data_IF_050785856481
#
_entry.id   IF_050785856481
#
_cell.length_a   1.000
_cell.length_b   1.000
_cell.length_c   1.000
_cell.angle_alpha   90.00
_cell.angle_beta   90.00
_cell.angle_gamma   90.00
#
_symmetry.space_group_name_H-M   'P 1'
#
loop_
_entity.id
_entity.type
_entity.pdbx_description
1 polymer ?
#
# COMPACT_ATOMS: atom_id res chain seq x y z
N UNK A 1 2.27 -10.32 -17.11
CA UNK A 1 2.19 -10.92 -15.61
C UNK A 1 3.65 -10.37 -14.39
N UNK A 2 4.64 -10.54 -14.98
CA UNK A 2 5.36 -9.75 -13.73
C UNK A 2 5.86 -8.11 -13.74
N UNK A 3 5.81 -7.67 -15.22
CA UNK A 3 6.22 -6.42 -15.75
C UNK A 3 5.11 -5.34 -15.50
N UNK A 4 3.64 -5.77 -15.49
CA UNK A 4 2.71 -5.53 -15.49
C UNK A 4 2.44 -5.25 -13.99
N UNK A 5 2.97 -6.09 -12.85
CA UNK A 5 2.38 -6.05 -11.30
C UNK A 5 3.67 -4.88 -10.75
N UNK A 6 4.72 -5.53 -11.53
CA UNK A 6 5.70 -4.05 -11.37
C UNK A 6 5.24 -2.53 -11.47
N UNK A 7 4.78 -2.32 -12.50
CA UNK A 7 3.96 -1.13 -13.00
C UNK A 7 2.85 -1.07 -11.52
N UNK A 8 2.09 -1.70 -11.39
CA UNK A 8 1.11 -1.86 -10.67
C UNK A 8 1.72 -0.93 -9.13
N UNK A 9 2.59 -1.82 -8.82
CA UNK A 9 3.39 -1.66 -7.50
C UNK A 9 3.92 -0.59 -7.30
N UNK A 10 4.04 0.24 -8.34
CA UNK A 10 5.17 1.30 -8.98
C UNK A 10 3.88 2.46 -8.45
N UNK A 11 2.86 2.52 -9.08
CA UNK A 11 1.81 2.97 -8.98
C UNK A 11 1.35 3.53 -7.46
N UNK A 12 1.06 2.34 -6.89
CA UNK A 12 0.82 2.15 -5.52
C UNK A 12 1.85 2.73 -4.70
N UNK A 13 3.07 2.68 -4.81
CA UNK A 13 3.77 3.58 -4.38
C UNK A 13 3.60 5.15 -5.15
N UNK A 14 3.40 5.89 -5.60
CA UNK A 14 3.68 7.11 -6.41
C UNK A 14 2.48 8.06 -5.39
N UNK A 15 1.06 7.01 -5.53
CA UNK A 15 0.08 7.38 -4.63
C UNK A 15 -0.29 7.52 -3.26
N UNK A 16 0.48 6.40 -2.80
CA UNK A 16 1.03 6.21 -0.99
C UNK A 16 1.63 7.36 -0.99
N UNK A 17 2.36 8.13 -2.05
CA UNK A 17 3.43 8.96 -1.19
C UNK A 17 3.09 9.95 -1.12
N UNK A 18 1.99 10.18 -2.49
CA UNK A 18 1.42 11.13 -2.37
C UNK A 18 0.20 11.79 -1.54
N UNK A 19 -0.57 10.64 -1.23
CA UNK A 19 -1.57 10.71 -0.77
C UNK A 19 -0.94 11.29 0.98
N UNK A 20 -0.15 10.64 1.35
CA UNK A 20 0.52 10.26 2.77
C UNK A 20 1.17 11.70 3.24
N UNK A 21 1.90 12.45 2.13
CA UNK A 21 2.64 13.59 2.15
C UNK A 21 1.59 15.31 2.22
N UNK A 22 0.88 14.73 0.86
CA UNK A 22 0.07 16.33 0.97
C UNK A 22 -1.10 16.07 1.85
N UNK A 23 -1.22 15.10 2.79
CA UNK A 23 -2.16 14.89 4.03
C UNK A 23 -1.58 16.14 4.75
N UNK A 24 0.01 15.66 4.96
CA UNK A 24 0.92 16.62 5.62
C UNK A 24 0.77 17.86 5.91
N UNK A 25 0.60 18.78 4.10
CA UNK A 25 0.66 19.67 4.14
C UNK A 25 -0.89 20.67 4.02
N UNK A 26 -1.93 20.05 3.98
CA UNK A 26 -3.37 20.36 3.91
C UNK A 26 -4.49 19.82 4.42
N UNK A 27 -4.34 18.73 5.89
CA UNK A 27 -4.77 18.25 6.32
C UNK A 27 -5.49 17.05 5.34
N UNK A 28 -6.47 16.72 5.86
CA UNK A 28 -7.26 15.14 5.45
C UNK A 28 -7.97 15.81 4.90
N UNK A 29 -8.15 16.09 3.48
CA UNK A 29 -9.13 16.54 2.65
C UNK A 29 -9.97 15.01 2.10
N UNK A 30 -10.91 14.85 1.60
CA UNK A 30 -11.46 13.97 1.35
C UNK A 30 -10.61 13.33 -0.20
N UNK A 31 -9.74 14.51 -0.90
CA UNK A 31 -9.19 14.15 -2.08
C UNK A 31 -7.94 13.11 -1.37
N UNK A 32 -7.47 13.24 -0.54
CA UNK A 32 -6.42 12.24 0.11
C UNK A 32 -7.00 11.25 0.21
N UNK A 33 -8.14 10.62 0.79
CA UNK A 33 -8.86 9.53 0.76
C UNK A 33 -8.71 9.10 -0.72
N UNK A 34 -9.10 9.92 -1.76
CA UNK A 34 -9.61 9.33 -2.74
C UNK A 34 -8.42 8.90 -3.51
N UNK A 35 -7.36 9.32 -3.42
CA UNK A 35 -5.80 9.14 -4.19
C UNK A 35 -5.48 7.80 -3.51
N UNK A 36 -5.78 7.88 -1.88
CA UNK A 36 -5.13 6.42 -0.90
C UNK A 36 -6.08 5.18 -1.21
N UNK A 37 -7.22 5.54 -1.59
CA UNK A 37 -7.98 4.32 -2.06
C UNK A 37 -7.63 3.58 -3.55
N UNK A 38 -7.23 4.86 -4.34
CA UNK A 38 -6.20 4.64 -5.85
C UNK A 38 -5.44 3.65 -5.88
N UNK A 39 -4.52 4.41 -5.05
CA UNK A 39 -3.05 3.61 -4.58
C UNK A 39 -3.19 1.99 -3.87
N UNK A 40 -4.54 2.23 -2.87
CA UNK A 40 -5.13 0.68 -2.50
C UNK A 40 -5.37 -0.56 -3.51
N UNK A 41 -5.97 0.40 -4.63
CA UNK A 41 -6.54 -0.56 -6.05
C UNK A 41 -4.94 -0.90 -6.68
N UNK A 42 -4.25 -0.15 -6.67
CA UNK A 42 -3.03 -0.38 -7.63
C UNK A 42 -2.36 -1.54 -6.60
N UNK A 43 -2.00 -1.64 -5.57
CA UNK A 43 -1.30 -2.87 -4.58
C UNK A 43 -2.04 -3.60 -4.99
N UNK A 44 -3.81 -4.08 -4.68
CA UNK A 44 -4.36 -4.94 -4.44
C UNK A 44 -4.09 -5.72 -6.16
N UNK A 45 -3.99 -5.01 -7.36
CA UNK A 45 -4.17 -5.15 -8.15
C UNK A 45 -2.42 -5.71 -8.72
N UNK A 46 -1.36 -5.19 -8.50
CA UNK A 46 -0.25 -5.69 -7.87
C UNK A 46 -0.02 -7.48 -7.31
N UNK A 47 -0.59 -6.89 -5.97
CA UNK A 47 -0.26 -8.18 -5.13
C UNK A 47 -1.00 -9.51 -5.71
N UNK A 48 -1.91 -9.15 -6.69
CA UNK A 48 -2.76 -10.53 -7.15
C UNK A 48 -1.99 -10.85 -8.22
N UNK A 49 -1.42 -9.99 -9.27
CA UNK A 49 -0.53 -10.61 -10.24
C UNK A 49 0.85 -10.88 -9.80
N UNK A 50 1.44 -10.33 -8.40
CA UNK A 50 2.69 -11.48 -8.06
C UNK A 50 2.40 -12.49 -7.74
N UNK A 51 0.80 -12.88 -6.96
CA UNK A 51 0.45 -14.19 -6.68
C UNK A 51 0.30 -14.91 -7.56
N UNK A 52 -0.88 -14.43 -8.70
CA UNK A 52 -0.65 -15.33 -10.22
C UNK A 52 0.32 -15.87 -10.42
N UNK A 53 1.55 -15.33 -10.52
CA UNK A 53 2.77 -15.40 -11.01
C UNK A 53 3.15 -16.41 -10.25
N UNK A 54 3.14 -16.53 -8.85
CA UNK A 54 3.78 -17.52 -8.10
C UNK A 54 3.08 -18.67 -8.44
N UNK A 55 1.97 -18.73 -8.11
CA UNK A 55 1.34 -20.00 -8.53
C UNK A 55 1.43 -20.69 -9.77
N UNK A 56 1.15 -19.67 -10.67
CA UNK A 56 1.59 -20.42 -11.90
C UNK A 56 3.23 -21.02 -12.75
N UNK A 57 3.91 -20.40 -11.77
CA UNK A 57 5.32 -20.57 -11.99
C UNK A 57 5.80 -21.51 -10.83
N UNK A 58 4.88 -22.16 -9.80
CA UNK A 58 5.12 -23.02 -8.81
C UNK A 58 6.29 -22.30 -7.53
N UNK A 59 6.52 -21.15 -7.56
CA UNK A 59 7.23 -20.86 -6.14
C UNK A 59 6.30 -20.60 -4.70
N UNK A 60 6.84 -21.20 -3.89
CA UNK A 60 6.10 -21.27 -2.14
C UNK A 60 6.21 -19.94 -2.13
N UNK A 61 4.83 -19.72 -1.32
CA UNK A 61 4.80 -18.13 -0.82
C UNK A 61 5.93 -17.73 0.30
N UNK A 62 6.43 -16.72 -0.19
CA UNK A 62 7.83 -16.32 0.85
C UNK A 62 7.66 -15.63 1.91
N UNK A 63 7.86 -15.30 3.17
CA UNK A 63 8.15 -14.64 3.91
C UNK A 63 7.66 -13.43 3.35
N UNK A 64 8.03 -12.63 2.23
CA UNK A 64 7.74 -11.76 1.70
C UNK A 64 6.24 -11.39 1.55
N UNK A 65 5.80 -12.29 0.68
CA UNK A 65 4.51 -12.48 0.21
C UNK A 65 3.34 -12.26 1.84
N UNK A 66 4.33 -12.98 2.36
CA UNK A 66 3.08 -12.65 4.05
C UNK A 66 3.23 -11.54 4.17
N UNK A 67 4.66 -10.77 4.46
CA UNK A 67 4.04 -9.77 4.75
C UNK A 67 3.85 -8.48 4.16
N UNK A 68 3.68 -8.83 2.35
CA UNK A 68 2.90 -7.85 1.49
C UNK A 68 1.60 -7.73 2.07
N UNK A 69 0.83 -9.02 1.73
CA UNK A 69 -0.35 -8.76 2.07
C UNK A 69 -0.92 -8.74 3.55
N UNK A 70 0.09 -8.89 4.96
CA UNK A 70 -0.03 -7.76 5.80
C UNK A 70 -0.09 -6.61 5.94
N UNK A 71 0.62 -6.08 4.49
CA UNK A 71 0.95 -4.60 4.63
C UNK A 71 -0.71 -3.83 4.43
N UNK A 72 -0.90 -4.65 3.03
CA UNK A 72 -1.91 -4.46 2.01
C UNK A 72 -2.67 -4.62 2.89
N UNK A 73 -3.42 -5.46 4.01
CA UNK A 73 -4.56 -5.23 4.66
C UNK A 73 -4.48 -3.83 5.73
N UNK A 74 -3.39 -3.58 6.33
CA UNK A 74 -3.18 -2.91 7.21
C UNK A 74 -3.43 -1.84 6.88
N UNK A 75 -3.05 -0.98 5.16
CA UNK A 75 -3.26 -0.22 4.24
C UNK A 75 -4.76 -0.34 4.03
N UNK A 76 -5.33 -1.15 3.99
CA UNK A 76 -7.10 -1.09 3.76
C UNK A 76 -7.78 -0.91 4.95
N UNK A 77 -7.37 -1.01 5.99
CA UNK A 77 -7.74 -1.09 7.57
C UNK A 77 -8.11 0.20 7.82
N UNK A 78 -6.54 1.11 7.39
CA UNK A 78 -6.73 2.36 7.83
C UNK A 78 -7.39 3.18 6.77
N UNK A 79 -7.42 2.89 5.69
CA UNK A 79 -8.30 3.73 4.61
C UNK A 79 -10.23 3.62 5.05
N UNK A 80 -10.29 2.18 5.73
CA UNK A 80 -12.07 2.11 6.26
C UNK A 80 -11.77 3.08 7.11
N UNK A 81 -11.07 3.06 8.39
CA UNK A 81 -11.24 3.70 9.11
C UNK A 81 -10.67 5.51 9.02
N UNK A 82 -10.35 5.98 7.97
CA UNK A 82 -10.51 7.35 7.89
C UNK A 82 -11.78 7.68 6.56
N UNK A 83 -12.61 6.69 6.08
CA UNK A 83 -13.38 6.94 5.36
C UNK A 83 -15.06 7.04 5.96
N UNK A 84 -14.74 6.11 7.03
CA UNK A 84 -15.98 5.80 8.79
C UNK A 84 -15.85 7.65 8.98
N UNK A 85 -14.44 7.74 9.22
CA UNK A 85 -14.33 9.23 10.32
C UNK A 85 -14.58 10.28 9.48
N UNK A 86 -14.46 10.47 8.25
CA UNK A 86 -14.72 11.33 7.24
C UNK A 86 -16.27 11.45 6.86
N UNK A 87 -16.96 10.26 7.04
CA UNK A 87 -18.27 10.41 6.79
C UNK A 87 -18.73 10.88 8.43
N UNK A 88 -18.10 10.74 9.30
CA UNK A 88 -18.81 10.82 10.59
C UNK A 88 -18.98 12.28 11.39
N UNK A 89 -18.28 13.05 10.48
CA UNK A 89 -17.93 14.18 9.97
C UNK A 89 -17.11 14.94 11.59
N UNK A 90 -16.30 13.75 12.03
CA UNK A 90 -15.35 13.72 13.39
C UNK A 90 -13.83 14.13 12.13
N UNK A 91 -13.93 15.07 11.24
CA UNK A 91 -12.49 15.13 10.84
C UNK A 91 -11.47 15.73 11.38
N UNK A 92 -11.31 16.74 12.29
CA UNK A 92 -10.37 17.59 13.20
C UNK A 92 -9.55 16.22 13.58
N UNK A 93 -10.59 15.28 14.99
CA UNK A 93 -9.76 15.11 16.31
C UNK A 93 -9.11 14.00 15.50
N UNK A 94 -9.64 13.37 13.77
CA UNK A 94 -9.15 12.52 13.36
C UNK A 94 -8.05 12.49 12.69
N UNK A 95 -7.78 13.63 11.79
CA UNK A 95 -7.19 14.23 11.28
C UNK A 95 -5.06 14.17 11.36
N UNK A 96 -5.18 14.10 12.76
CA UNK A 96 -4.07 14.47 14.10
C UNK A 96 -3.85 12.53 14.16
N UNK A 97 -4.40 11.54 14.41
CA UNK A 97 -4.59 10.45 14.47
C UNK A 97 -4.10 9.55 12.94
N UNK A 98 -4.90 9.88 12.00
CA UNK A 98 -4.62 9.70 10.76
C UNK A 98 -3.45 10.06 10.19
N UNK A 99 -2.87 11.26 10.41
CA UNK A 99 -1.13 11.34 9.79
C UNK A 99 -0.11 10.77 10.60
N UNK A 100 -0.68 10.38 11.67
CA UNK A 100 0.63 9.40 12.54
C UNK A 100 0.61 8.46 12.18
N UNK A 101 -0.57 7.68 12.63
CA UNK A 101 -0.81 5.98 11.88
C UNK A 101 -0.88 5.95 10.24
N UNK A 102 -0.98 6.38 9.44
CA UNK A 102 -0.69 6.41 7.91
C UNK A 102 0.57 6.75 7.43
N UNK A 103 1.15 7.24 8.01
CA UNK A 103 2.71 7.61 8.10
C UNK A 103 3.19 5.97 9.02
N UNK A 104 3.16 5.79 9.76
CA UNK A 104 3.41 4.25 10.27
C UNK A 104 3.27 2.89 9.27
N UNK A 105 1.82 3.15 9.27
CA UNK A 105 1.49 1.88 8.22
C UNK A 105 2.23 2.49 6.95
N UNK A 106 2.49 3.11 6.73
CA UNK A 106 3.29 3.42 4.66
C UNK A 106 4.56 3.18 5.00
N UNK A 107 5.46 3.50 6.27
CA UNK A 107 6.74 3.12 6.25
C UNK A 107 6.79 1.41 6.65
N UNK A 108 5.98 0.78 7.22
CA UNK A 108 5.67 -0.61 7.47
C UNK A 108 5.42 -1.22 5.41
N UNK A 109 4.64 -0.71 4.96
CA UNK A 109 4.84 -0.86 3.95
C UNK A 109 6.36 -0.82 2.54
N UNK A 110 6.89 0.52 2.58
CA UNK A 110 7.78 0.54 2.32
C UNK A 110 9.09 -0.26 2.71
N UNK A 111 9.02 -1.03 3.71
CA UNK A 111 9.63 -2.41 4.22
C UNK A 111 9.96 -3.05 3.73
N UNK A 112 7.81 -3.18 3.16
CA UNK A 112 7.50 -4.92 2.49
C UNK A 112 7.85 -4.35 1.03
N UNK A 113 7.61 -3.86 0.60
CA UNK A 113 8.26 -3.26 -0.79
C UNK A 113 9.27 -3.52 -1.16
N UNK A 114 10.24 -2.86 -0.43
CA UNK A 114 11.66 -3.17 -0.21
C UNK A 114 12.21 -4.19 -0.32
N UNK A 115 11.64 -5.07 0.77
CA UNK A 115 12.28 -6.28 0.83
C UNK A 115 11.45 -7.82 -0.11
N UNK A 116 10.45 -7.28 -0.74
CA UNK A 116 10.06 -7.95 -2.45
C UNK A 116 10.77 -7.39 -3.62
N UNK A 117 11.60 -6.32 -3.70
CA UNK A 117 12.13 -5.79 -4.57
C UNK A 117 13.86 -6.25 -4.36
N UNK A 118 14.35 -6.66 -3.26
CA UNK A 118 15.55 -7.11 -2.82
C UNK A 118 15.50 -8.67 -3.25
N UNK A 119 14.35 -9.20 -2.54
CA UNK A 119 14.23 -10.93 -2.83
C UNK A 119 13.95 -11.20 -4.65
N UNK A 120 13.56 -10.31 -5.05
CA UNK A 120 13.12 -10.41 -6.05
C UNK A 120 14.45 -10.11 -7.35
N UNK A 121 15.24 -9.32 -7.05
CA UNK A 121 16.90 -8.91 -7.67
C UNK A 121 17.90 -10.36 -7.14
N UNK A 122 17.71 -10.30 -6.00
CA UNK A 122 18.54 -11.84 -5.27
C UNK A 122 18.53 -12.41 -6.71
N UNK A 123 17.09 -13.27 -6.97
CA UNK A 123 16.74 -14.26 -8.24
C UNK A 123 17.33 -14.21 -9.20
N UNK A 124 17.39 -12.71 -9.51
CA UNK A 124 17.55 -12.98 -10.88
C UNK A 124 19.23 -12.96 -11.22
N UNK A 125 19.73 -12.51 -10.52
CA UNK A 125 21.48 -12.80 -10.35
C UNK A 125 22.18 -13.93 -9.84
N UNK A 126 20.92 -15.23 -10.15
CA UNK A 126 21.34 -16.94 -9.49
C UNK A 126 20.46 -17.81 -10.86
#
# INVERSE_FOLDING_TARGET
>A
MLLQAVIWMNLALLFYTWAVFSGRKQGLHRKHLVIFGIGLMCDYLGTHQMNLFAVTFGKAPEWHNITGIASLAGMAFHFLLALIASLANRAEAVNRVFHRVSLTIYTCWLVAFFSGAISGMMRMTH
#
